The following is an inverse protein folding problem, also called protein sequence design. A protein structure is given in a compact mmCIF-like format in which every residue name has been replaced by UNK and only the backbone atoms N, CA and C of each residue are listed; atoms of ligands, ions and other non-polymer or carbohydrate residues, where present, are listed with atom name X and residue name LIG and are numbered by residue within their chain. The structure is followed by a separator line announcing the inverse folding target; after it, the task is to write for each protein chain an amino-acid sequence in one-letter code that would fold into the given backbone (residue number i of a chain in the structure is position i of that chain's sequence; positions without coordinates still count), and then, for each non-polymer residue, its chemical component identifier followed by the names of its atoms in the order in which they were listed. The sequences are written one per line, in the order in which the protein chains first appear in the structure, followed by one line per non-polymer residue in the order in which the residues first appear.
data_IF_531225383328
#
_entry.id   IF_531225383328
#
_cell.length_a   1.000
_cell.length_b   1.000
_cell.length_c   1.000
_cell.angle_alpha   90.00
_cell.angle_beta   90.00
_cell.angle_gamma   90.00
#
_symmetry.space_group_name_H-M   'P 1'
#
loop_
_entity.id
_entity.type
_entity.pdbx_description
1 polymer ?
#
# COMPACT_ATOMS: atom_id res chain seq x y z
N UNK A 1 14.21 -43.00 -11.65
CA UNK A 1 15.20 -41.84 -10.71
C UNK A 1 14.67 -40.89 -10.99
N UNK A 2 14.01 -40.07 -10.31
CA UNK A 2 13.93 -38.42 -11.24
C UNK A 2 15.79 -37.57 -11.06
N UNK A 3 16.06 -36.79 -11.93
CA UNK A 3 17.00 -36.30 -12.32
C UNK A 3 17.30 -35.08 -11.17
N UNK A 4 18.49 -34.88 -10.49
CA UNK A 4 18.24 -34.14 -9.29
C UNK A 4 18.61 -32.30 -10.21
N UNK A 5 18.92 -31.86 -11.47
CA UNK A 5 18.28 -31.13 -11.84
C UNK A 5 16.89 -30.04 -11.98
N UNK A 6 16.10 -30.94 -12.24
CA UNK A 6 14.47 -30.53 -12.34
C UNK A 6 14.37 -30.13 -10.83
N UNK A 7 14.65 -31.38 -9.98
CA UNK A 7 14.70 -30.99 -8.59
C UNK A 7 15.06 -29.32 -7.78
N UNK A 8 16.16 -28.93 -8.03
CA UNK A 8 16.75 -28.38 -7.90
C UNK A 8 16.05 -26.68 -8.12
N UNK A 9 15.46 -27.13 -9.49
CA UNK A 9 15.12 -25.96 -10.17
C UNK A 9 13.74 -25.31 -9.70
N UNK A 10 13.17 -26.43 -9.50
CA UNK A 10 11.18 -26.66 -8.50
C UNK A 10 11.66 -26.37 -7.12
N UNK A 11 12.95 -26.43 -6.12
CA UNK A 11 13.15 -25.99 -4.93
C UNK A 11 13.30 -24.38 -5.03
N UNK A 12 13.95 -23.96 -6.04
CA UNK A 12 14.28 -22.53 -6.18
C UNK A 12 12.81 -21.59 -6.48
N UNK A 13 12.13 -22.03 -7.51
CA UNK A 13 11.19 -21.43 -7.98
C UNK A 13 9.78 -21.37 -6.59
N UNK A 14 10.21 -22.55 -6.23
CA UNK A 14 8.99 -22.99 -4.99
C UNK A 14 8.41 -21.09 -4.14
N UNK A 15 9.30 -20.45 -3.49
CA UNK A 15 9.26 -19.22 -2.22
C UNK A 15 8.74 -18.22 -3.70
N UNK A 16 8.80 -18.44 -5.12
CA UNK A 16 7.78 -16.89 -5.43
C UNK A 16 6.63 -17.19 -5.51
N UNK A 17 5.58 -18.36 -5.44
CA UNK A 17 4.91 -18.73 -5.36
C UNK A 17 3.96 -18.72 -4.09
N UNK A 18 4.69 -18.22 -2.76
CA UNK A 18 4.06 -18.68 -1.63
C UNK A 18 4.11 -16.97 -0.77
N UNK A 19 4.12 -15.97 -1.65
CA UNK A 19 3.96 -14.27 -1.19
C UNK A 19 2.35 -14.23 -1.54
N UNK A 20 1.43 -14.44 -1.81
CA UNK A 20 0.17 -14.32 -2.03
C UNK A 20 -0.91 -14.55 -0.68
N UNK A 21 -0.42 -13.82 0.25
CA UNK A 21 -1.65 -13.62 1.82
C UNK A 21 -2.71 -13.06 1.41
N UNK A 22 -3.98 -13.08 2.10
CA UNK A 22 -4.94 -12.27 1.71
C UNK A 22 -4.91 -10.91 2.13
N UNK A 23 -3.91 -10.97 2.88
CA UNK A 23 -3.33 -9.16 3.71
C UNK A 23 -2.55 -8.38 2.55
N UNK A 24 -2.52 -8.87 1.62
CA UNK A 24 -1.17 -8.31 0.76
C UNK A 24 -1.99 -7.37 -0.76
N UNK A 25 -2.27 -6.40 -0.71
CA UNK A 25 -2.83 -6.14 -1.94
C UNK A 25 -2.43 -6.16 -2.78
N UNK A 26 -3.10 -6.39 -3.96
CA UNK A 26 -2.05 -6.65 -5.11
C UNK A 26 -2.21 -5.47 -6.31
N UNK A 27 -1.32 -4.71 -6.29
CA UNK A 27 -1.30 -3.57 -7.24
C UNK A 27 -1.60 -3.53 -8.47
N UNK A 28 -2.71 -2.73 -9.21
CA UNK A 28 -3.67 -2.23 -10.16
C UNK A 28 -2.94 -1.69 -11.20
N UNK A 29 -1.46 -2.78 -12.30
CA UNK A 29 -0.89 -1.89 -12.62
C UNK A 29 -1.76 -1.36 -14.38
N UNK A 30 -2.79 -2.26 -14.56
CA UNK A 30 -3.63 -1.52 -15.90
C UNK A 30 -4.71 -0.38 -15.61
N UNK A 31 -5.20 -0.15 -14.25
CA UNK A 31 -6.19 0.62 -13.53
C UNK A 31 -6.37 0.91 -12.18
N UNK A 32 -5.33 2.11 -12.20
CA UNK A 32 -5.14 2.74 -10.78
C UNK A 32 -6.12 3.23 -10.55
N UNK A 33 -7.16 3.28 -10.74
CA UNK A 33 -8.77 3.99 -10.34
C UNK A 33 -8.73 5.68 -10.87
N UNK A 34 -9.71 6.29 -9.79
CA UNK A 34 -9.88 7.43 -10.19
C UNK A 34 -8.83 8.27 -9.67
N UNK A 35 -8.90 9.81 -10.01
CA UNK A 35 -8.43 10.89 -8.69
C UNK A 35 -8.46 10.40 -7.31
N UNK A 36 -9.22 10.43 -6.72
CA UNK A 36 -9.89 10.07 -5.14
C UNK A 36 -9.30 9.02 -4.85
N UNK A 37 -9.53 7.66 -5.37
CA UNK A 37 -8.92 6.29 -4.86
C UNK A 37 -7.56 6.86 -4.72
N UNK A 38 -7.40 7.29 -6.04
CA UNK A 38 -5.48 7.28 -6.63
C UNK A 38 -4.63 8.48 -4.97
N UNK A 39 -5.43 9.67 -4.49
CA UNK A 39 -5.51 10.12 -3.62
C UNK A 39 -5.45 9.44 -2.34
N UNK A 40 -6.64 8.54 -1.88
CA UNK A 40 -6.44 7.88 -0.60
C UNK A 40 -5.44 6.94 -0.48
N UNK A 41 -4.94 6.46 -1.54
CA UNK A 41 -3.93 5.87 -1.36
C UNK A 41 -2.77 6.35 -1.08
N UNK A 42 -2.61 6.95 -1.77
CA UNK A 42 -1.27 8.08 -1.47
C UNK A 42 -0.89 8.42 -0.21
N UNK A 43 -2.17 8.83 0.43
CA UNK A 43 -2.46 9.42 2.30
C UNK A 43 -2.35 8.13 2.90
N UNK A 44 -3.06 6.54 2.69
CA UNK A 44 -2.60 5.81 3.12
C UNK A 44 -0.98 4.97 3.18
N UNK A 45 -0.63 4.86 2.05
CA UNK A 45 0.99 4.34 1.67
C UNK A 45 1.83 5.87 2.48
N UNK A 46 1.60 6.82 2.95
CA UNK A 46 2.70 7.52 3.28
C UNK A 46 3.67 7.45 3.92
N UNK A 47 4.94 7.88 3.37
CA UNK A 47 5.95 7.17 4.09
C UNK A 47 6.48 8.31 5.05
N UNK A 48 5.76 9.31 4.94
CA UNK A 48 6.44 10.68 6.05
C UNK A 48 5.83 10.09 7.92
N UNK A 49 6.41 10.82 8.36
CA UNK A 49 6.04 10.43 9.93
C UNK A 49 5.07 11.47 10.07
N UNK A 50 3.97 10.88 11.34
CA UNK A 50 3.17 12.06 11.76
C UNK A 50 3.45 12.87 12.69
N UNK A 51 2.97 14.21 13.06
CA UNK A 51 3.72 14.97 13.71
C UNK A 51 3.99 14.73 15.14
N UNK A 52 3.15 13.75 15.73
CA UNK A 52 2.88 13.18 16.49
C UNK A 52 4.02 12.15 17.14
N UNK A 53 5.05 11.57 16.28
CA UNK A 53 5.96 10.61 16.05
C UNK A 53 7.18 11.26 15.62
N UNK A 54 7.35 11.96 14.92
CA UNK A 54 8.30 12.59 14.87
C UNK A 54 8.39 14.23 14.23
N UNK A 55 9.80 14.95 14.21
CA UNK A 55 9.71 16.03 14.03
C UNK A 55 9.40 16.48 12.46
N UNK A 56 8.65 17.69 12.05
CA UNK A 56 8.41 17.86 10.92
C UNK A 56 9.58 18.35 9.93
N UNK A 57 9.23 17.37 8.72
CA UNK A 57 10.09 17.60 7.66
C UNK A 57 9.02 18.75 6.71
N UNK A 58 10.25 19.74 6.82
CA UNK A 58 9.00 20.35 5.81
C UNK A 58 9.80 20.50 4.49
N UNK A 59 9.28 20.61 3.46
CA UNK A 59 9.13 20.37 1.99
C UNK A 59 9.48 19.06 1.40
N UNK A 60 9.34 18.01 2.41
CA UNK A 60 9.47 17.21 2.24
C UNK A 60 8.40 15.99 1.48
N UNK A 61 7.09 16.75 1.27
CA UNK A 61 5.82 16.10 0.75
C UNK A 61 5.39 16.89 0.06
N UNK A 62 5.25 15.94 -1.28
CA UNK A 62 4.46 16.64 -2.33
C UNK A 62 3.86 17.48 -2.36
N UNK A 63 3.18 18.46 -3.42
CA UNK A 63 2.52 19.48 -3.46
C UNK A 63 1.40 19.05 -3.03
N UNK A 64 -0.25 19.44 -2.18
CA UNK A 64 -1.24 19.28 -1.76
C UNK A 64 -1.64 18.31 -0.75
N UNK A 65 -0.20 17.57 -0.26
CA UNK A 65 -0.08 16.33 0.79
C UNK A 65 0.78 16.54 2.05
N UNK A 66 0.83 18.35 1.93
CA UNK A 66 2.14 18.60 3.28
C UNK A 66 0.76 18.17 4.42
N UNK A 67 -0.36 18.61 4.39
CA UNK A 67 -1.17 18.25 5.74
C UNK A 67 -1.23 17.08 6.01
N UNK A 68 -0.98 15.94 7.34
CA UNK A 68 -1.46 14.74 6.92
C UNK A 68 -2.80 14.80 7.60
N UNK A 69 -3.40 13.61 7.67
CA UNK A 69 -5.06 13.22 8.36
C UNK A 69 -4.85 13.46 9.60
N UNK A 70 -5.96 13.84 10.17
CA UNK A 70 -5.72 14.58 11.74
C UNK A 70 -6.16 13.43 12.43
N UNK A 71 -5.42 13.59 13.50
CA UNK A 71 -5.68 12.17 14.43
C UNK A 71 -7.49 11.71 14.56
N UNK A 72 -7.95 12.30 15.06
CA UNK A 72 -9.68 12.34 15.57
C UNK A 72 -10.26 11.16 13.91
N UNK A 73 -8.87 11.77 12.12
CA UNK A 73 -9.73 11.10 11.75
C UNK A 73 -9.40 9.79 11.10
N UNK A 74 -8.11 9.59 11.52
CA UNK A 74 -7.05 8.46 11.62
C UNK A 74 -7.32 7.12 12.98
N UNK A 75 -7.86 7.69 13.99
CA UNK A 75 -8.34 6.34 14.89
C UNK A 75 -9.67 6.24 14.61
N UNK A 76 -10.55 6.76 13.36
CA UNK A 76 -11.93 6.31 12.83
C UNK A 76 -11.58 4.77 12.26
N UNK A 77 -10.09 4.60 11.94
CA UNK A 77 -9.68 3.60 10.72
C UNK A 77 -9.69 4.03 9.46
N UNK A 78 -8.37 4.67 9.14
CA UNK A 78 -8.23 4.34 7.76
C UNK A 78 -7.91 3.23 7.09
N UNK A 79 -9.20 3.18 6.31
CA UNK A 79 -9.18 0.92 6.15
C UNK A 79 -8.88 0.86 4.44
N UNK A 80 -8.13 0.52 4.00
CA UNK A 80 -7.91 -0.08 2.73
C UNK A 80 -8.71 -0.39 2.11
N UNK A 81 -9.12 0.92 1.32
CA UNK A 81 -10.42 0.98 0.09
C UNK A 81 -9.94 -0.41 -1.09
N UNK A 82 -11.34 -1.47 -0.60
CA UNK A 82 -11.43 -2.42 -1.09
C UNK A 82 -11.81 -2.57 -2.84
N UNK A 83 -11.23 -3.23 -3.55
CA UNK A 83 -11.58 -3.19 -4.82
C UNK A 83 -12.64 -3.01 -5.08
N UNK A 84 -13.17 -1.52 -5.70
CA UNK A 84 -14.42 -1.50 -6.23
C UNK A 84 -15.39 -0.63 -5.30
N UNK A 85 -15.03 -0.17 -4.03
CA UNK A 85 -15.34 0.69 -3.23
C UNK A 85 -15.32 1.95 -3.18
N UNK A 86 -15.89 3.12 -3.31
CA UNK A 86 -15.77 4.42 -3.60
C UNK A 86 -15.18 4.97 -2.51
N UNK A 87 -14.36 5.71 -2.74
CA UNK A 87 -13.52 6.63 -1.49
C UNK A 87 -14.30 7.48 -0.52
N UNK A 88 -14.29 7.36 0.26
CA UNK A 88 -14.93 8.10 1.01
C UNK A 88 -15.37 9.79 1.12
N UNK A 89 -16.38 9.70 0.79
CA UNK A 89 -16.69 11.69 0.93
C UNK A 89 -15.82 12.55 1.99
N UNK A 90 -15.16 13.42 1.34
CA UNK A 90 -14.42 14.53 2.06
C UNK A 90 -15.05 15.30 3.35
#
# INVERSE_FOLDING_TARGET
MLPLRPLLSLALAAPLLVGCGPNVRKPRLFDPGNAATQRYDAIFHDPYPMPDVAPEIVGGRPRGYQQPVPEVARGRGLRPIAPGMAPPPR
#
